data_IF_529202848544
#
_entry.id   IF_529202848544
#
_cell.length_a   1.000
_cell.length_b   1.000
_cell.length_c   1.000
_cell.angle_alpha   90.00
_cell.angle_beta   90.00
_cell.angle_gamma   90.00
#
_symmetry.space_group_name_H-M   'P 1'
#
loop_
_entity.id
_entity.type
_entity.pdbx_description
1 polymer ?
#
# COMPACT_ATOMS: atom_id res chain seq x y z
N UNK A 1 0.86 13.01 26.76
CA UNK A 1 -0.25 13.45 25.87
C UNK A 1 -0.97 11.44 25.36
N UNK A 2 -1.58 10.78 26.48
CA UNK A 2 -1.77 9.28 26.40
C UNK A 2 -2.70 9.32 25.05
N UNK A 3 -2.35 8.63 24.13
CA UNK A 3 -2.91 8.28 23.16
C UNK A 3 -4.95 6.92 23.70
N UNK A 4 -5.35 7.78 23.99
CA UNK A 4 -7.06 7.40 24.03
C UNK A 4 -7.45 7.05 22.54
N UNK A 5 -7.63 5.87 22.06
CA UNK A 5 -8.28 5.29 21.08
C UNK A 5 -9.70 5.68 21.22
N UNK A 6 -10.15 5.33 22.52
CA UNK A 6 -11.39 5.29 23.20
C UNK A 6 -12.18 6.63 22.21
N UNK A 7 -11.73 7.90 21.89
CA UNK A 7 -12.57 8.87 21.48
C UNK A 7 -12.41 8.84 19.99
N UNK A 8 -13.67 8.53 19.48
CA UNK A 8 -14.16 8.13 17.88
C UNK A 8 -13.09 9.11 16.86
N UNK A 9 -13.24 10.71 17.58
CA UNK A 9 -12.74 11.76 17.06
C UNK A 9 -11.23 11.67 16.40
N UNK A 10 -10.60 10.98 17.63
CA UNK A 10 -9.48 10.84 17.37
C UNK A 10 -8.55 9.90 16.62
N UNK A 11 -9.45 8.41 16.32
CA UNK A 11 -9.55 7.11 15.25
C UNK A 11 -9.49 7.82 13.80
N UNK A 12 -10.98 9.03 13.92
CA UNK A 12 -10.83 9.67 12.62
C UNK A 12 -9.81 10.14 12.26
N UNK A 13 -8.85 11.10 12.92
CA UNK A 13 -7.80 11.61 12.55
C UNK A 13 -6.58 10.97 11.84
N UNK A 14 -6.50 10.03 12.75
CA UNK A 14 -5.73 8.73 12.57
C UNK A 14 -5.93 8.10 11.59
N UNK A 15 -6.88 7.28 11.08
CA UNK A 15 -7.31 6.94 9.58
C UNK A 15 -7.32 7.48 8.56
N UNK A 16 -7.24 9.56 8.56
CA UNK A 16 -7.15 9.60 7.50
C UNK A 16 -5.39 10.39 7.49
N UNK A 17 -4.58 10.29 8.84
CA UNK A 17 -3.47 10.11 8.65
C UNK A 17 -2.35 9.38 8.11
N UNK A 18 -3.03 8.33 8.68
CA UNK A 18 -2.58 6.62 8.42
C UNK A 18 -2.63 6.65 6.82
N UNK A 19 -4.13 6.54 6.66
CA UNK A 19 -3.80 6.58 4.77
C UNK A 19 -3.07 7.48 3.72
N UNK A 20 -3.11 9.06 4.54
CA UNK A 20 -2.36 9.48 3.27
C UNK A 20 -0.52 8.96 3.58
N UNK A 21 -0.32 9.34 4.49
CA UNK A 21 1.15 8.37 4.64
C UNK A 21 1.77 6.87 4.16
N UNK A 22 0.54 6.15 3.99
CA UNK A 22 0.39 4.46 2.90
C UNK A 22 0.82 5.45 1.71
N UNK A 23 -0.07 6.36 1.08
CA UNK A 23 0.64 7.05 -0.35
C UNK A 23 2.19 6.96 -0.56
N UNK A 24 2.98 7.27 0.32
CA UNK A 24 4.35 7.30 -0.01
C UNK A 24 5.01 5.99 -0.49
N UNK A 25 4.83 4.93 0.86
CA UNK A 25 5.17 3.81 0.23
C UNK A 25 4.56 2.85 -1.25
N UNK A 26 3.75 3.05 -1.17
CA UNK A 26 2.59 2.62 -2.61
C UNK A 26 3.53 3.36 -3.59
N UNK A 27 3.54 4.81 -3.77
CA UNK A 27 4.36 5.68 -4.47
C UNK A 27 6.00 5.05 -5.26
N UNK A 28 6.65 4.54 -4.12
CA UNK A 28 7.63 3.82 -4.23
C UNK A 28 7.34 2.50 -4.98
N UNK A 29 6.36 1.76 -4.48
CA UNK A 29 5.92 0.64 -4.95
C UNK A 29 5.97 0.69 -6.61
N UNK A 30 4.56 1.36 -6.74
CA UNK A 30 4.07 1.50 -8.37
C UNK A 30 5.36 2.64 -9.10
N UNK A 31 6.10 2.95 -8.64
CA UNK A 31 7.79 3.23 -9.27
C UNK A 31 8.37 2.56 -9.72
N UNK A 32 9.06 1.95 -8.74
CA UNK A 32 9.81 0.70 -9.03
C UNK A 32 9.19 -0.58 -10.48
N UNK A 33 7.67 -0.88 -10.01
CA UNK A 33 7.23 -1.56 -11.28
C UNK A 33 7.45 -0.96 -12.25
N UNK A 34 6.91 0.11 -12.70
CA UNK A 34 7.20 1.11 -13.87
C UNK A 34 8.33 1.29 -14.46
N UNK A 35 9.51 1.56 -13.51
CA UNK A 35 10.81 1.26 -13.68
C UNK A 35 11.69 0.06 -14.29
N UNK A 36 10.83 -1.31 -13.87
CA UNK A 36 11.36 -2.39 -14.80
C UNK A 36 10.60 -2.36 -15.46
N UNK A 37 9.46 -2.70 -15.67
CA UNK A 37 8.57 -2.76 -16.77
C UNK A 37 9.20 -2.58 -18.02
N UNK A 38 9.54 -4.19 -18.91
CA UNK A 38 9.74 -3.66 -20.20
C UNK A 38 8.85 -3.82 -21.34
N UNK A 39 8.63 -2.98 -21.84
CA UNK A 39 7.87 -3.19 -22.64
C UNK A 39 7.87 -4.03 -24.36
N UNK A 40 9.14 -4.22 -24.63
CA UNK A 40 8.99 -5.28 -25.53
C UNK A 40 9.04 -6.80 -25.09
N UNK A 41 8.99 -7.43 -23.85
CA UNK A 41 8.65 -8.54 -22.96
C UNK A 41 8.06 -8.98 -22.65
N UNK A 42 7.11 -7.34 -22.68
CA UNK A 42 5.81 -7.33 -21.60
C UNK A 42 5.72 -7.61 -20.10
N UNK A 43 6.97 -7.48 -19.62
CA UNK A 43 7.46 -7.97 -18.44
C UNK A 43 8.12 -7.37 -17.52
N UNK A 44 8.02 -7.81 -16.06
CA UNK A 44 8.73 -7.00 -15.22
C UNK A 44 10.51 -8.21 -14.44
N UNK A 45 11.26 -7.30 -15.41
CA UNK A 45 12.45 -7.91 -15.03
C UNK A 45 13.12 -7.72 -13.77
N UNK A 46 13.65 -8.96 -12.92
CA UNK A 46 13.85 -9.16 -12.03
C UNK A 46 14.93 -9.98 -11.83
N UNK A 47 16.20 -9.59 -10.87
CA UNK A 47 17.30 -10.74 -10.55
C UNK A 47 17.20 -11.27 -9.47
N UNK A 48 16.91 -12.89 -9.09
CA UNK A 48 16.88 -13.50 -8.08
C UNK A 48 17.70 -13.39 -7.16
N UNK A 49 18.86 -12.51 -7.25
CA UNK A 49 19.67 -12.35 -6.16
C UNK A 49 19.83 -11.44 -5.64
N UNK A 50 18.72 -10.11 -6.23
CA UNK A 50 18.72 -8.55 -6.21
C UNK A 50 18.01 -8.58 -4.69
N UNK A 51 17.99 -7.11 -4.44
CA UNK A 51 17.02 -6.75 -3.12
C UNK A 51 15.88 -6.19 -3.41
N UNK A 52 15.79 -6.49 -4.96
CA UNK A 52 14.33 -5.48 -5.33
C UNK A 52 13.22 -6.81 -4.92
N UNK A 53 12.85 -8.06 -4.97
CA UNK A 53 12.18 -8.76 -4.84
C UNK A 53 11.84 -8.24 -3.33
N UNK A 54 12.50 -8.36 -2.27
CA UNK A 54 12.15 -8.55 -0.50
C UNK A 54 11.97 -7.09 -0.23
N UNK A 55 12.82 -6.12 -0.86
CA UNK A 55 12.14 -4.54 -1.56
C UNK A 55 10.72 -4.66 -1.70
N UNK A 56 10.86 -4.76 -2.51
CA UNK A 56 9.36 -4.41 -3.15
C UNK A 56 7.97 -5.17 -2.21
N UNK A 57 8.71 -6.31 -1.79
CA UNK A 57 6.99 -7.43 -0.47
C UNK A 57 7.22 -6.63 0.16
N UNK A 58 8.23 -6.16 0.65
CA UNK A 58 8.48 -5.44 2.36
C UNK A 58 7.42 -4.12 2.17
N UNK A 59 7.57 -2.74 0.79
CA UNK A 59 7.05 -1.67 0.82
C UNK A 59 5.81 -1.94 0.19
N UNK A 60 4.92 -3.26 -0.04
CA UNK A 60 3.48 -3.55 -0.49
C UNK A 60 2.92 -3.78 0.68
N UNK A 61 3.52 -4.67 1.81
CA UNK A 61 3.12 -5.30 3.15
C UNK A 61 3.13 -4.43 3.98
N UNK A 62 3.79 -3.26 4.04
CA UNK A 62 4.15 -1.86 4.60
C UNK A 62 3.01 -1.41 4.12
N UNK A 63 2.65 -0.56 3.36
CA UNK A 63 1.76 -0.05 2.25
C UNK A 63 -0.17 -0.82 3.03
N UNK A 64 -0.20 -2.09 2.75
CA UNK A 64 -1.45 -2.99 3.06
C UNK A 64 -1.33 -3.21 4.24
N UNK A 65 -0.16 -2.79 5.23
CA UNK A 65 -0.81 -3.26 6.84
C UNK A 65 -1.40 -1.47 6.93
N UNK A 66 -0.47 -0.74 6.53
CA UNK A 66 -1.20 0.83 7.04
C UNK A 66 -2.31 1.20 6.68
N UNK A 67 -2.72 0.71 5.29
CA UNK A 67 -3.68 1.17 4.75
C UNK A 67 -5.11 0.15 4.94
N UNK A 68 -4.75 -1.03 5.63
CA UNK A 68 -5.83 -1.71 6.71
C UNK A 68 -6.05 -1.20 7.60
N UNK A 69 -5.18 -0.70 8.76
CA UNK A 69 -5.03 0.01 9.80
C UNK A 69 -5.99 1.35 9.63
N UNK A 70 -5.83 2.23 8.54
CA UNK A 70 -6.64 3.39 8.13
C UNK A 70 -7.88 2.66 7.69
N UNK A 71 -8.28 1.58 7.38
CA UNK A 71 -9.90 0.85 7.05
C UNK A 71 -10.27 0.62 8.26
N UNK A 72 -9.90 0.01 9.17
CA UNK A 72 -10.84 -0.46 10.30
C UNK A 72 -10.82 0.73 11.47
N UNK A 73 -9.74 1.78 11.17
CA UNK A 73 -10.21 2.87 11.95
C UNK A 73 -11.28 3.82 11.72
N UNK A 74 -11.08 4.19 10.50
CA UNK A 74 -12.28 4.72 9.49
C UNK A 74 -13.55 4.44 9.59
N UNK A 75 -13.60 2.86 9.57
CA UNK A 75 -15.33 2.06 9.52
C UNK A 75 -15.60 2.36 10.79
N UNK A 76 -14.86 1.84 12.03
CA UNK A 76 -14.78 1.74 13.49
C UNK A 76 -15.81 2.84 14.21
N UNK A 77 -14.92 4.03 13.21
CA UNK A 77 -15.34 5.23 14.03
C UNK A 77 -16.30 5.98 13.08
N UNK A 78 -17.32 5.40 11.92
CA UNK A 78 -17.91 6.06 10.64
C UNK A 78 -19.51 5.46 11.32
N UNK A 79 -19.39 4.70 11.83
CA UNK A 79 -20.87 3.96 12.66
C UNK A 79 -21.08 4.58 13.62
N UNK A 80 -20.58 5.48 14.72
CA UNK A 80 -20.80 5.79 15.61
C UNK A 80 -21.74 7.30 15.82
N UNK A 81 -22.59 6.61 16.36
CA UNK A 81 -23.68 8.00 16.86
C UNK A 81 -23.03 9.28 17.49
N UNK A 82 -21.91 8.82 18.39
CA UNK A 82 -21.53 9.76 19.13
C UNK A 82 -19.86 10.78 18.47
N UNK A 83 -19.64 10.16 17.03
CA UNK A 83 -18.97 11.06 16.17
C UNK A 83 -19.33 12.08 15.94
N UNK A 84 -18.46 13.38 16.40
CA UNK A 84 -18.78 14.43 15.56
C UNK A 84 -18.03 14.58 14.29
N UNK A 85 -17.33 13.83 14.18
CA UNK A 85 -16.30 13.93 12.48
C UNK A 85 -16.92 13.03 11.86
N UNK A 86 -18.05 12.35 11.59
CA UNK A 86 -18.14 10.96 10.78
C UNK A 86 -17.87 11.56 9.44
N UNK A 87 -18.09 12.58 8.53
CA UNK A 87 -17.02 13.11 7.43
C UNK A 87 -15.68 12.67 7.37
N UNK A 88 -15.10 12.85 8.00
CA UNK A 88 -13.38 12.25 8.08
C UNK A 88 -13.56 10.91 8.42
N UNK A 89 -14.30 10.27 9.10
CA UNK A 89 -14.17 8.82 9.18
C UNK A 89 -14.10 8.15 7.85
N UNK A 90 -15.35 8.67 7.27
CA UNK A 90 -15.56 7.94 5.88
C UNK A 90 -14.51 8.35 5.18
N UNK A 91 -13.66 9.30 4.97
CA UNK A 91 -12.75 9.57 4.06
C UNK A 91 -11.69 8.72 4.24
N UNK A 92 -11.52 8.83 5.67
CA UNK A 92 -10.28 7.72 6.06
C UNK A 92 -10.53 6.53 5.81
N UNK A 93 -11.83 5.67 5.78
CA UNK A 93 -12.32 4.66 5.20
C UNK A 93 -12.10 4.48 3.66
N UNK A 94 -12.40 5.30 3.07
CA UNK A 94 -12.31 5.22 1.68
C UNK A 94 -11.01 5.26 0.98
N UNK A 95 -10.20 6.49 1.56
CA UNK A 95 -8.80 6.55 1.11
C UNK A 95 -8.21 5.34 1.39
N UNK A 96 -7.73 4.69 2.81
CA UNK A 96 -7.52 3.43 3.17
C UNK A 96 -8.09 1.97 2.46
N UNK A 97 -9.07 2.14 2.25
CA UNK A 97 -9.42 1.24 0.97
C UNK A 97 -8.88 1.17 -0.56
N UNK A 98 -9.10 2.56 -1.26
CA UNK A 98 -8.17 3.42 -2.12
C UNK A 98 -6.88 2.55 -2.34
N UNK A 99 -6.39 2.82 -1.24
CA UNK A 99 -4.44 2.41 -1.00
C UNK A 99 -4.62 1.15 -0.77
N UNK A 100 -5.59 0.49 -0.22
CA UNK A 100 -5.27 -0.90 -0.30
C UNK A 100 -5.37 -1.80 -0.96
N UNK A 101 -6.46 -1.51 -2.09
CA UNK A 101 -6.67 -1.87 -3.61
C UNK A 101 -5.82 -1.34 -4.53
N UNK A 102 -5.07 -0.22 -4.10
CA UNK A 102 -3.71 -0.19 -5.03
C UNK A 102 -2.49 -0.82 -5.09
N UNK A 103 -2.50 -1.21 -3.73
CA UNK A 103 -1.43 -1.88 -3.09
C UNK A 103 -1.59 -2.91 -3.61
N UNK A 104 -2.96 -3.72 -3.24
CA UNK A 104 -3.07 -5.27 -4.15
C UNK A 104 -3.07 -5.62 -5.82
N UNK A 105 -3.60 -4.62 -6.19
CA UNK A 105 -3.66 -4.23 -8.04
C UNK A 105 -1.95 -4.32 -8.36
N UNK A 106 -0.87 -3.84 -7.50
CA UNK A 106 0.37 -3.61 -7.73
C UNK A 106 0.67 -4.80 -7.01
N UNK A 107 0.48 -5.83 -6.15
CA UNK A 107 1.02 -6.83 -6.00
C UNK A 107 0.66 -8.07 -7.11
N UNK A 108 -0.39 -7.93 -7.49
CA UNK A 108 -1.32 -8.41 -8.74
C UNK A 108 -0.70 -8.58 -10.17
N UNK A 109 -0.36 -7.32 -10.18
CA UNK A 109 0.30 -6.91 -11.75
C UNK A 109 1.87 -7.46 -11.39
N UNK A 110 2.60 -7.10 -10.27
CA UNK A 110 3.79 -7.83 -10.47
C UNK A 110 3.59 -9.57 -10.72
N UNK A 111 3.23 -9.98 -9.82
CA UNK A 111 2.79 -12.18 -9.96
C UNK A 111 2.59 -11.73 -11.15
N UNK A 112 1.59 -11.59 -12.08
CA UNK A 112 1.34 -11.62 -13.45
C UNK A 112 2.51 -11.45 -13.97
N UNK A 113 3.39 -10.79 -14.17
CA UNK A 113 4.28 -10.16 -14.95
C UNK A 113 5.61 -10.27 -14.81
N UNK A 114 6.00 -10.67 -13.28
CA UNK A 114 7.54 -11.01 -12.97
C UNK A 114 8.27 -12.33 -13.70
N UNK A 115 9.31 -11.48 -14.33
CA UNK A 115 10.25 -12.38 -15.02
C UNK A 115 11.31 -12.51 -14.28
N UNK A 116 12.26 -13.60 -13.77
CA UNK A 116 13.33 -14.05 -12.99
C UNK A 116 14.38 -14.07 -14.44
N UNK A 117 15.41 -13.37 -14.27
CA UNK A 117 16.10 -13.35 -15.01
C UNK A 117 17.24 -13.96 -13.82
N UNK A 118 18.03 -14.69 -14.16
CA UNK A 118 19.50 -15.33 -13.70
C UNK A 118 20.70 -14.84 -14.66
N UNK A 119 21.55 -14.09 -13.62
CA UNK A 119 22.68 -13.86 -13.80
C UNK A 119 23.70 -14.97 -14.04
N UNK A 120 23.59 -15.45 -15.51
CA UNK A 120 24.33 -16.41 -16.19
C UNK A 120 23.97 -17.02 -17.25
N UNK A 121 23.80 -16.33 -18.50
CA UNK A 121 23.89 -16.11 -19.59
C UNK A 121 25.25 -15.81 -20.41
N UNK A 122 26.13 -15.88 -20.45
CA UNK A 122 27.15 -15.38 -21.37
C UNK A 122 26.78 -15.17 -22.84
N UNK A 123 26.23 -14.02 -23.39
CA UNK A 123 25.56 -14.07 -24.45
C UNK A 123 25.66 -12.09 -24.82
N UNK A 124 25.87 -12.05 -25.45
CA UNK A 124 26.97 -11.78 -26.28
C UNK A 124 27.54 -10.43 -26.77
#
# INVERSE_FOLDING_TARGET
>A
MFLSFRRYDVQARWAVGVAVTALAPLGVAVWSLLRRYDGQLGAISYSRQGLFLPGFLATIGVTGLMAAVAVVLGFNSAGQRRNDRQGLSWAGFFMGTAVLSLSLIALAAFMSLRMAVTSGSPTG
#
